data_IF_472675897752
#
_entry.id   IF_472675897752
#
_cell.length_a   1.000
_cell.length_b   1.000
_cell.length_c   1.000
_cell.angle_alpha   90.00
_cell.angle_beta   90.00
_cell.angle_gamma   90.00
#
_symmetry.space_group_name_H-M   'P 1'
#
loop_
_entity.id
_entity.type
_entity.pdbx_description
1 polymer ?
#
# COMPACT_ATOMS: atom_id res chain seq x y z
N UNK A 1 11.11 6.46 8.38
CA UNK A 1 9.94 5.94 8.49
C UNK A 1 9.52 6.69 9.68
N UNK A 2 10.00 6.40 10.40
CA UNK A 2 9.82 7.11 12.09
C UNK A 2 9.11 8.95 12.33
N UNK A 3 10.21 9.48 11.63
CA UNK A 3 9.39 10.72 11.38
C UNK A 3 8.17 10.68 10.59
N UNK A 4 7.24 10.19 9.88
CA UNK A 4 6.52 10.07 9.12
C UNK A 4 5.01 9.74 10.07
N UNK A 5 5.44 8.99 10.93
CA UNK A 5 3.95 8.24 12.27
C UNK A 5 4.26 9.36 13.45
N UNK A 6 4.51 10.49 12.92
CA UNK A 6 4.94 11.27 14.64
C UNK A 6 3.04 12.41 14.12
N UNK A 7 2.87 12.81 15.48
CA UNK A 7 1.75 13.85 15.50
C UNK A 7 2.25 14.95 14.80
N UNK A 8 3.48 15.16 15.09
CA UNK A 8 4.09 16.68 13.66
C UNK A 8 3.81 16.48 12.73
N UNK A 9 4.19 15.48 12.07
CA UNK A 9 4.70 14.91 10.84
C UNK A 9 3.06 14.95 10.35
N UNK A 10 2.45 14.71 10.64
CA UNK A 10 0.60 14.67 10.60
C UNK A 10 -0.26 16.08 10.79
N UNK A 11 0.23 17.09 11.49
CA UNK A 11 0.26 18.40 11.68
C UNK A 11 0.70 19.30 10.47
N UNK A 12 1.80 18.59 10.33
CA UNK A 12 2.50 19.48 8.99
C UNK A 12 1.98 19.12 8.00
N UNK A 13 1.73 17.83 7.42
CA UNK A 13 0.70 17.26 6.45
C UNK A 13 -0.60 18.24 6.34
N UNK A 14 -0.81 18.39 7.81
CA UNK A 14 -3.04 18.87 7.69
C UNK A 14 -2.57 20.33 6.72
N UNK A 15 -1.36 20.93 7.61
CA UNK A 15 -1.39 22.52 7.15
C UNK A 15 -1.34 22.71 5.52
N UNK A 16 -1.14 21.54 4.87
CA UNK A 16 -0.82 21.65 3.74
C UNK A 16 -2.16 21.68 2.72
N UNK A 17 -3.12 21.10 3.65
CA UNK A 17 -4.90 20.49 3.38
C UNK A 17 -5.77 21.89 2.83
N UNK A 18 -5.76 22.02 1.61
CA UNK A 18 -6.95 23.29 0.90
C UNK A 18 -8.17 22.36 0.85
N UNK A 19 -8.99 22.75 1.47
CA UNK A 19 -10.45 22.47 1.37
C UNK A 19 -11.05 23.12 -0.12
N UNK A 20 -10.32 23.89 -0.25
CA UNK A 20 -10.56 24.57 -2.36
C UNK A 20 -10.55 23.85 -3.33
N UNK A 21 -9.25 23.22 -2.81
CA UNK A 21 -8.25 22.77 -4.18
C UNK A 21 -6.99 21.30 -3.79
N UNK A 22 -7.16 20.81 -4.35
CA UNK A 22 -5.96 18.98 -4.20
C UNK A 22 -4.88 19.48 -5.22
N UNK A 23 -3.71 19.49 -4.53
CA UNK A 23 -2.48 19.52 -5.56
C UNK A 23 -2.38 17.93 -6.04
N UNK A 24 -2.04 17.69 -7.64
CA UNK A 24 -1.59 16.54 -7.70
C UNK A 24 -0.12 16.13 -7.68
N UNK A 25 0.89 17.06 -7.42
CA UNK A 25 1.91 16.99 -6.98
C UNK A 25 2.13 16.51 -5.49
N UNK A 26 3.02 14.64 -5.82
CA UNK A 26 2.72 14.33 -4.37
C UNK A 26 4.14 15.47 -3.18
N UNK A 27 5.01 16.06 -4.13
CA UNK A 27 5.86 16.94 -3.23
C UNK A 27 4.70 18.08 -2.56
N UNK A 28 4.27 18.35 -2.67
CA UNK A 28 3.03 19.26 -2.18
C UNK A 28 2.64 18.88 -0.73
N UNK A 29 2.63 17.48 -0.68
CA UNK A 29 2.20 16.97 1.01
C UNK A 29 3.43 16.08 1.75
N UNK A 30 4.68 16.77 0.95
CA UNK A 30 5.77 15.85 1.77
C UNK A 30 6.49 14.57 0.71
N UNK A 31 5.54 14.47 0.05
CA UNK A 31 5.89 12.90 -0.83
C UNK A 31 6.97 13.12 -1.55
N UNK A 32 8.29 12.27 -1.62
CA UNK A 32 9.63 12.11 -2.50
C UNK A 32 9.29 10.87 -2.73
N UNK A 33 8.29 9.83 -3.33
CA UNK A 33 8.21 8.53 -4.17
C UNK A 33 7.77 8.44 -5.04
N UNK A 34 8.06 7.53 -5.89
CA UNK A 34 7.41 7.35 -7.17
C UNK A 34 6.10 6.43 -6.94
N UNK A 35 5.10 6.52 -7.57
CA UNK A 35 3.82 5.62 -7.61
C UNK A 35 4.05 4.30 -8.67
N UNK A 36 4.08 3.41 -8.09
CA UNK A 36 4.30 2.39 -8.80
C UNK A 36 2.48 1.44 -9.03
N UNK A 37 2.18 1.35 -10.34
CA UNK A 37 1.16 0.98 -10.79
C UNK A 37 1.30 -0.95 -10.52
N UNK A 38 0.56 -1.35 -9.75
CA UNK A 38 0.44 -3.33 -9.64
C UNK A 38 -1.00 -3.15 -10.02
N UNK A 39 -0.90 -3.93 -10.84
CA UNK A 39 -2.24 -4.84 -11.46
C UNK A 39 -2.56 -6.26 -11.11
N UNK A 40 -1.36 -7.22 -10.64
CA UNK A 40 -1.41 -8.25 -10.86
C UNK A 40 -1.48 -9.15 -9.37
N UNK A 41 -2.16 -8.10 -8.64
CA UNK A 41 -2.56 -8.12 -7.10
C UNK A 41 -3.89 -9.11 -6.64
N UNK A 42 -3.84 -9.63 -5.68
CA UNK A 42 -4.95 -10.27 -4.98
C UNK A 42 -5.18 -10.16 -3.37
N UNK A 43 -6.44 -9.61 -2.98
CA UNK A 43 -6.81 -9.82 -1.07
C UNK A 43 -7.69 -10.59 -0.78
N UNK A 44 -7.25 -11.42 -0.10
CA UNK A 44 -8.04 -12.54 1.07
C UNK A 44 -8.75 -11.65 2.15
N UNK A 45 -9.40 -11.76 2.64
CA UNK A 45 -9.71 -11.11 4.07
C UNK A 45 -11.09 -12.31 4.77
N UNK A 46 -10.52 -13.10 5.85
CA UNK A 46 -11.19 -13.90 6.53
C UNK A 46 -11.70 -13.84 7.71
N UNK A 47 -12.66 -14.05 8.50
CA UNK A 47 -12.83 -13.92 9.90
C UNK A 47 -13.67 -15.01 10.52
N UNK A 48 -13.41 -15.30 11.36
CA UNK A 48 -13.81 -16.51 11.77
C UNK A 48 -14.31 -16.72 12.68
N UNK A 49 -15.26 -18.07 13.03
CA UNK A 49 -16.67 -17.82 13.99
C UNK A 49 -15.84 -17.36 15.60
N UNK A 50 -15.04 -17.69 15.63
CA UNK A 50 -14.20 -17.59 17.33
C UNK A 50 -13.48 -16.62 17.03
N UNK A 51 -13.53 -15.47 16.37
CA UNK A 51 -12.98 -13.97 16.40
C UNK A 51 -11.41 -14.06 15.64
N UNK A 52 -11.02 -15.06 15.11
CA UNK A 52 -9.78 -14.99 14.11
C UNK A 52 -9.86 -14.55 13.18
N UNK A 53 -8.87 -13.42 12.79
CA UNK A 53 -9.21 -12.92 11.34
C UNK A 53 -7.41 -12.53 10.78
N UNK A 54 -7.46 -12.50 9.75
CA UNK A 54 -6.66 -12.68 8.61
C UNK A 54 -7.28 -12.16 7.14
N UNK A 55 -6.39 -11.23 6.96
CA UNK A 55 -5.82 -10.44 5.67
C UNK A 55 -4.20 -10.68 4.75
N UNK A 56 -4.87 -10.84 3.86
CA UNK A 56 -3.74 -11.51 3.35
C UNK A 56 -3.87 -10.59 1.36
N UNK A 57 -2.90 -10.08 1.63
CA UNK A 57 -2.29 -9.32 0.07
C UNK A 57 -1.39 -9.78 -0.76
N UNK A 58 -1.53 -11.01 -1.99
CA UNK A 58 -0.58 -11.17 -2.68
C UNK A 58 -0.60 -11.05 -3.70
N UNK A 59 0.81 -10.46 -4.36
CA UNK A 59 0.89 -9.86 -5.76
C UNK A 59 1.99 -10.52 -6.78
N UNK A 60 1.73 -10.23 -7.95
CA UNK A 60 3.12 -10.66 -8.71
C UNK A 60 3.21 -9.41 -9.51
N UNK A 61 3.72 -8.31 -9.24
CA UNK A 61 2.85 -7.51 -10.04
C UNK A 61 2.29 -6.94 -10.91
N UNK A 62 2.90 -6.92 -11.71
CA UNK A 62 1.74 -6.52 -13.21
C UNK A 62 1.10 -7.87 -13.10
N UNK A 63 -0.14 -7.45 -14.52
CA UNK A 63 -0.38 -8.90 -15.36
C UNK A 63 0.21 -10.01 -15.73
N UNK A 64 0.16 -11.24 -14.94
CA UNK A 64 0.72 -12.70 -15.57
C UNK A 64 2.53 -11.93 -15.23
N UNK A 65 2.54 -10.67 -14.63
CA UNK A 65 4.19 -10.56 -13.70
C UNK A 65 4.91 -10.68 -14.95
N UNK A 66 6.15 -11.32 -14.98
CA UNK A 66 7.16 -11.40 -16.11
C UNK A 66 6.61 -11.62 -17.60
N UNK A 67 5.31 -12.59 -17.36
CA UNK A 67 4.91 -12.63 -18.91
C UNK A 67 5.66 -14.22 -19.41
N UNK A 68 6.93 -14.59 -18.67
CA UNK A 68 7.41 -16.32 -18.39
C UNK A 68 6.69 -17.19 -17.57
N UNK A 69 6.32 -18.09 -18.67
CA UNK A 69 5.78 -19.41 -17.28
C UNK A 69 7.00 -20.91 -17.23
N UNK A 70 6.74 -21.09 -16.24
CA UNK A 70 7.67 -22.65 -16.30
C UNK A 70 7.28 -23.60 -16.59
N UNK A 71 7.35 -24.06 -17.56
CA UNK A 71 6.64 -25.19 -18.68
C UNK A 71 6.88 -26.91 -17.77
N UNK A 72 7.80 -26.77 -16.86
CA UNK A 72 7.84 -27.77 -15.97
C UNK A 72 6.89 -27.68 -14.86
N UNK A 73 6.18 -26.55 -14.18
CA UNK A 73 5.61 -26.84 -13.42
C UNK A 73 3.84 -25.85 -13.43
N UNK A 74 4.23 -24.84 -14.63
CA UNK A 74 2.92 -24.72 -14.80
C UNK A 74 2.75 -22.77 -14.16
N UNK A 75 3.91 -22.85 -13.24
CA UNK A 75 3.99 -21.22 -12.34
C UNK A 75 4.23 -20.38 -13.55
N UNK A 76 3.84 -19.06 -13.51
CA UNK A 76 4.18 -17.91 -13.84
C UNK A 76 4.77 -17.19 -13.39
N UNK A 77 5.92 -16.22 -13.40
CA UNK A 77 6.78 -15.60 -12.43
C UNK A 77 6.73 -14.45 -12.32
N UNK A 78 6.55 -13.68 -11.12
CA UNK A 78 6.35 -12.57 -10.93
C UNK A 78 7.85 -11.96 -11.61
N UNK A 79 7.23 -10.37 -11.62
CA UNK A 79 8.27 -9.11 -11.66
C UNK A 79 8.59 -8.24 -11.10
N UNK A 80 8.16 -8.63 -9.84
CA UNK A 80 8.44 -7.57 -8.52
C UNK A 80 9.78 -7.13 -8.34
N UNK A 81 10.65 -7.15 -8.94
CA UNK A 81 12.17 -6.50 -9.51
C UNK A 81 11.89 -5.29 -10.00
N UNK A 82 10.79 -5.06 -10.61
CA UNK A 82 10.00 -3.88 -11.48
C UNK A 82 9.58 -2.58 -10.79
N UNK A 83 9.09 -3.13 -9.26
CA UNK A 83 8.80 -2.12 -8.23
C UNK A 83 10.05 -1.69 -7.68
N UNK A 84 10.92 -1.46 -8.11
CA UNK A 84 12.17 -0.86 -7.75
C UNK A 84 12.45 0.54 -8.89
N UNK A 85 12.80 1.49 -8.12
CA UNK A 85 12.93 2.42 -9.34
C UNK A 85 14.42 2.34 -9.69
N UNK A 86 14.52 2.83 -10.99
CA UNK A 86 15.92 2.75 -11.67
C UNK A 86 16.50 4.42 -12.30
N UNK A 87 17.73 4.62 -11.10
CA UNK A 87 18.66 5.72 -12.01
C UNK A 87 18.05 5.95 -13.69
N UNK A 88 17.65 7.73 -13.63
CA UNK A 88 17.48 8.22 -15.17
C UNK A 88 16.31 7.84 -15.84
N UNK A 89 15.50 6.41 -15.24
CA UNK A 89 14.39 6.07 -16.10
C UNK A 89 12.73 7.02 -15.41
N UNK A 90 12.27 7.07 -16.04
CA UNK A 90 11.30 7.48 -15.95
C UNK A 90 10.36 6.57 -16.37
N UNK A 91 8.97 5.95 -15.30
CA UNK A 91 8.42 5.04 -15.27
C UNK A 91 7.50 4.99 -16.14
N UNK A 92 6.56 3.89 -16.55
CA UNK A 92 5.28 4.05 -17.57
C UNK A 92 4.58 4.87 -17.24
N UNK A 93 4.01 5.59 -16.03
CA UNK A 93 3.55 6.60 -15.93
C UNK A 93 4.16 8.06 -15.91
N UNK A 94 5.15 7.93 -16.24
CA UNK A 94 5.79 9.46 -16.30
C UNK A 94 6.27 10.12 -15.10
N UNK A 95 6.35 9.02 -14.37
CA UNK A 95 7.29 9.35 -12.82
C UNK A 95 8.84 9.53 -12.34
N UNK A 96 9.37 10.88 -12.35
CA UNK A 96 10.34 10.47 -12.03
C UNK A 96 11.08 9.28 -11.10
N UNK A 97 12.10 8.82 -11.09
CA UNK A 97 12.69 7.45 -9.87
C UNK A 97 12.92 8.31 -8.50
N UNK A 98 12.73 7.86 -7.42
CA UNK A 98 12.74 7.92 -6.00
C UNK A 98 13.85 7.09 -5.75
N UNK A 99 15.40 7.93 -5.63
CA UNK A 99 16.48 7.29 -4.65
C UNK A 99 16.30 6.20 -3.64
N UNK A 100 14.95 6.99 -2.95
CA UNK A 100 14.70 5.72 -1.70
C UNK A 100 14.19 4.71 -2.30
N UNK A 101 14.22 4.72 -3.52
CA UNK A 101 13.29 2.94 -3.89
C UNK A 101 14.28 2.08 -4.64
N UNK A 102 16.05 3.16 -4.97
CA UNK A 102 16.59 2.28 -5.79
C UNK A 102 17.19 0.79 -5.21
N UNK A 103 17.39 0.25 -5.94
CA UNK A 103 17.86 -1.44 -5.86
C UNK A 103 19.14 -1.38 -4.87
N UNK A 104 19.08 -2.29 -3.69
CA UNK A 104 20.43 -2.20 -3.30
C UNK A 104 20.40 -3.62 -2.47
N UNK A 105 21.58 -4.75 -2.20
CA UNK A 105 21.17 -5.58 -1.44
C UNK A 105 20.93 -5.80 0.09
N UNK A 106 20.24 -7.31 0.29
CA UNK A 106 19.06 -6.88 1.30
C UNK A 106 18.05 -5.89 1.41
N UNK A 107 17.48 -5.14 0.64
CA UNK A 107 16.52 -4.05 0.38
C UNK A 107 14.96 -5.22 -0.59
N UNK A 108 13.94 -4.75 0.23
CA UNK A 108 12.67 -4.81 -0.64
C UNK A 108 12.62 -3.54 -1.52
N UNK A 109 12.07 -3.83 -2.43
CA UNK A 109 11.11 -2.53 -3.41
C UNK A 109 10.08 -2.40 -2.58
N UNK A 110 9.17 -0.78 -3.18
CA UNK A 110 8.47 -0.52 -2.15
C UNK A 110 7.40 -1.25 -2.88
N UNK A 111 5.91 -1.61 -2.17
CA UNK A 111 4.94 -2.03 -2.78
C UNK A 111 3.68 -1.54 -1.97
N UNK A 112 2.85 -1.33 -2.60
CA UNK A 112 1.67 -0.53 -2.01
C UNK A 112 0.32 -1.47 -1.47
N UNK A 113 0.86 -2.72 -1.23
CA UNK A 113 0.06 -3.82 -0.63
C UNK A 113 -0.44 -3.37 0.98
N UNK A 114 -1.87 -3.62 1.69
CA UNK A 114 -1.92 -2.55 2.78
C UNK A 114 -3.29 -3.50 3.34
N UNK A 115 -2.53 -5.07 3.71
CA UNK A 115 -3.73 -5.79 4.09
C UNK A 115 -4.61 -5.19 5.73
N UNK A 116 -5.00 -5.10 5.72
CA UNK A 116 -5.63 -3.97 7.58
C UNK A 116 -6.73 -5.12 7.98
N UNK A 117 -6.44 -5.13 9.51
CA UNK A 117 -7.27 -5.32 10.40
C UNK A 117 -7.46 -4.17 11.23
N UNK A 118 -8.96 -3.76 11.50
CA UNK A 118 -9.18 -2.90 12.45
C UNK A 118 -9.93 -3.68 13.62
N UNK A 119 -9.51 -3.73 14.71
CA UNK A 119 -9.70 -4.12 16.08
C UNK A 119 -10.77 -3.14 16.67
N UNK A 120 -11.38 -3.60 17.88
CA UNK A 120 -11.87 -1.95 18.75
C UNK A 120 -11.50 -1.99 20.26
N UNK A 121 -11.80 -1.32 21.15
CA UNK A 121 -10.79 -1.27 22.66
C UNK A 121 -10.41 -2.36 23.15
N UNK A 122 -10.95 -3.24 22.95
CA UNK A 122 -10.89 -4.96 23.31
C UNK A 122 -10.10 -5.57 22.66
N UNK A 123 -9.35 -5.31 21.40
CA UNK A 123 -8.70 -6.07 20.66
C UNK A 123 -9.53 -7.24 19.83
N UNK A 124 -10.96 -6.84 19.69
CA UNK A 124 -11.53 -7.76 19.04
C UNK A 124 -11.32 -7.25 17.71
N UNK A 125 -11.41 -8.15 16.45
CA UNK A 125 -11.23 -7.63 15.00
C UNK A 125 -12.74 -7.37 14.46
N UNK A 126 -12.81 -6.21 14.04
CA UNK A 126 -14.32 -5.36 13.42
C UNK A 126 -14.43 -5.51 12.21
N UNK A 127 -13.10 -5.25 11.54
CA UNK A 127 -13.07 -4.95 10.03
C UNK A 127 -11.62 -5.53 9.45
N UNK A 128 -11.86 -6.60 8.55
CA UNK A 128 -10.69 -7.63 7.83
C UNK A 128 -10.67 -6.49 6.18
N UNK A 129 -10.00 -6.05 5.95
CA UNK A 129 -10.18 -5.49 4.58
C UNK A 129 -8.61 -5.06 3.78
N UNK A 130 -8.83 -5.38 2.67
CA UNK A 130 -7.81 -4.56 1.79
C UNK A 130 -8.26 -4.68 0.20
N UNK A 131 -7.08 -4.12 -0.27
CA UNK A 131 -7.54 -3.97 -1.85
C UNK A 131 -6.77 -4.46 -2.95
N UNK A 132 -7.10 -4.22 -4.32
CA UNK A 132 -6.19 -4.42 -5.46
C UNK A 132 -6.41 -3.48 -6.10
N UNK A 133 -5.64 -2.73 -7.04
CA UNK A 133 -5.43 -1.52 -7.95
C UNK A 133 -4.17 -0.69 -8.46
N UNK A 134 -3.26 -1.18 -7.57
CA UNK A 134 -1.81 -0.73 -7.65
C UNK A 134 -1.80 0.35 -6.51
N UNK A 135 -1.27 1.66 -7.08
CA UNK A 135 -1.21 2.81 -5.90
C UNK A 135 -2.39 3.53 -5.72
N UNK A 136 -3.70 2.72 -6.12
CA UNK A 136 -5.30 2.95 -5.98
C UNK A 136 -5.03 2.04 -4.19
N UNK A 137 -4.09 0.87 -3.71
CA UNK A 137 -4.44 0.39 -2.64
C UNK A 137 -4.58 1.40 -1.46
N UNK A 138 -3.57 1.81 -0.99
CA UNK A 138 -3.27 2.53 0.32
C UNK A 138 -4.62 3.23 0.63
N UNK A 139 -4.94 4.20 -0.63
CA UNK A 139 -6.00 5.25 -0.73
C UNK A 139 -7.45 4.29 0.09
N UNK A 140 -7.45 3.29 -0.96
CA UNK A 140 -8.67 2.74 -0.67
C UNK A 140 -8.72 2.01 0.61
N UNK A 141 -8.19 1.61 1.13
CA UNK A 141 -7.79 0.66 2.44
C UNK A 141 -7.67 1.67 3.17
N UNK A 142 -7.31 3.42 3.48
CA UNK A 142 -7.51 4.39 4.30
C UNK A 142 -8.94 5.13 4.28
N UNK A 143 -9.83 5.06 3.20
CA UNK A 143 -11.36 5.69 2.75
C UNK A 143 -12.20 4.18 3.66
N UNK A 144 -12.04 2.89 3.70
CA UNK A 144 -12.50 2.45 4.61
C UNK A 144 -12.64 2.34 5.52
N UNK A 145 -11.40 3.23 6.16
CA UNK A 145 -10.77 3.03 7.21
C UNK A 145 -11.42 4.40 7.86
N UNK A 146 -11.54 5.60 7.56
CA UNK A 146 -12.06 6.72 7.81
C UNK A 146 -13.34 6.12 7.71
N UNK A 147 -14.20 5.94 6.78
CA UNK A 147 -15.70 5.52 6.87
C UNK A 147 -16.22 4.89 8.03
N UNK A 148 -15.33 4.28 8.44
CA UNK A 148 -16.08 3.40 9.55
C UNK A 148 -15.50 3.38 11.02
N UNK A 149 -14.99 4.29 11.15
CA UNK A 149 -14.72 5.60 12.32
C UNK A 149 -15.70 5.58 13.26
N UNK A 150 -16.83 6.46 12.43
CA UNK A 150 -18.07 6.74 13.41
C UNK A 150 -18.79 5.70 13.64
N UNK A 151 -18.77 4.26 13.71
CA UNK A 151 -18.96 3.39 13.77
C UNK A 151 -18.41 2.43 15.24
N UNK A 152 -17.14 2.83 15.04
CA UNK A 152 -16.48 2.31 15.85
C UNK A 152 -15.22 3.35 17.00
N UNK A 153 -15.72 3.96 17.88
CA UNK A 153 -14.93 5.33 18.10
C UNK A 153 -13.20 4.92 18.97
N UNK A 154 -13.00 3.62 18.64
CA UNK A 154 -11.37 3.49 18.89
C UNK A 154 -11.20 2.14 18.31
N UNK A 155 -10.97 2.27 16.78
CA UNK A 155 -10.30 1.48 16.32
C UNK A 155 -8.71 1.88 16.05
N UNK A 156 -8.18 0.25 16.71
CA UNK A 156 -6.62 0.49 16.25
C UNK A 156 -6.31 0.05 15.07
N UNK A 157 -5.57 0.23 14.22
CA UNK A 157 -5.48 -0.60 12.85
C UNK A 157 -4.14 -1.06 13.05
N UNK A 158 -4.29 -2.35 12.74
CA UNK A 158 -2.67 -2.94 12.57
C UNK A 158 -2.80 -3.05 11.18
N UNK A 159 -1.96 -2.06 10.56
CA UNK A 159 -1.25 -2.04 9.17
C UNK A 159 0.48 -2.26 8.95
N UNK A 160 0.69 -4.11 8.48
CA UNK A 160 1.62 -4.28 8.20
C UNK A 160 2.28 -3.32 7.19
N UNK A 161 2.91 -2.46 6.58
CA UNK A 161 3.62 -2.62 5.17
C UNK A 161 4.81 -2.80 5.25
N UNK A 162 4.83 -4.06 4.45
CA UNK A 162 6.40 -4.60 4.26
C UNK A 162 7.38 -3.96 3.79
#
# INVERSE_FOLDING_TARGET
>A
MEKLSTEEAAYDTFLKINDSATSMDPKHYGGDFEINQEDGTSHTSVLAPNGDAVAVTSTINLYFGSKIMSTATGIIFNDQMDDFSSPNITNEFGLPPSPHNFIRAGKRPQSSICPSILVDAKGIPRIVAGATGGTKITSAAAFVRFFSIPYFCYAKAVCQCI
#
